data_IF_097952678729
#
_entry.id   IF_097952678729
#
_cell.length_a   1.000
_cell.length_b   1.000
_cell.length_c   1.000
_cell.angle_alpha   90.00
_cell.angle_beta   90.00
_cell.angle_gamma   90.00
#
_symmetry.space_group_name_H-M   'P 1'
#
loop_
_entity.id
_entity.type
_entity.pdbx_description
1 polymer ?
#
# COMPACT_ATOMS: atom_id res chain seq x y z
N UNK A 1 18.62 -30.24 -0.35
CA UNK A 1 17.15 -29.87 -1.40
C UNK A 1 16.40 -28.96 -0.55
N UNK A 2 16.62 -27.85 -0.44
CA UNK A 2 16.47 -26.73 -1.60
C UNK A 2 14.69 -26.16 -1.56
N UNK A 3 14.56 -25.30 -0.16
CA UNK A 3 13.93 -24.34 -0.60
C UNK A 3 13.89 -22.95 -0.51
N UNK A 4 15.21 -22.66 -1.34
CA UNK A 4 15.88 -21.05 -1.94
C UNK A 4 14.56 -21.13 -2.76
N UNK A 5 13.81 -20.06 -2.63
CA UNK A 5 12.46 -19.69 -3.59
C UNK A 5 11.87 -18.37 -2.72
N UNK A 6 12.54 -17.15 -3.50
CA UNK A 6 11.73 -15.82 -3.94
C UNK A 6 11.90 -14.70 -2.61
N UNK A 7 12.88 -14.60 -1.58
CA UNK A 7 12.91 -13.02 -0.90
C UNK A 7 13.75 -12.18 -1.32
N UNK A 8 14.13 -12.15 -2.83
CA UNK A 8 14.74 -11.42 -3.82
C UNK A 8 13.60 -10.37 -4.61
N UNK A 9 12.99 -9.92 -4.02
CA UNK A 9 12.10 -8.72 -4.65
C UNK A 9 12.02 -7.44 -3.67
N UNK A 10 13.50 -7.31 -3.38
CA UNK A 10 13.92 -5.66 -2.68
C UNK A 10 13.63 -4.49 -3.64
N UNK A 11 12.30 -4.61 -4.46
CA UNK A 11 12.07 -3.66 -5.54
C UNK A 11 11.66 -2.51 -4.68
N UNK A 12 11.88 -1.46 -4.44
CA UNK A 12 11.05 -0.52 -3.86
C UNK A 12 9.69 -0.25 -2.67
N UNK A 13 9.70 -1.18 -1.92
CA UNK A 13 8.12 -0.86 -0.88
C UNK A 13 8.45 0.39 -0.16
N UNK A 14 7.37 0.94 -0.25
CA UNK A 14 7.08 2.10 0.14
C UNK A 14 7.04 2.36 1.93
N UNK A 15 7.98 3.18 2.18
CA UNK A 15 8.61 3.39 3.55
C UNK A 15 6.66 3.54 4.49
N UNK A 16 6.16 2.35 5.26
CA UNK A 16 4.78 2.33 5.94
C UNK A 16 5.09 3.14 7.23
N UNK A 17 3.94 4.09 7.37
CA UNK A 17 4.02 4.71 8.52
C UNK A 17 3.44 3.64 9.85
N UNK A 18 3.82 3.55 11.38
CA UNK A 18 3.16 3.30 12.01
C UNK A 18 1.68 3.23 12.10
N UNK A 19 0.81 3.79 12.14
CA UNK A 19 -0.35 4.89 11.58
C UNK A 19 -1.08 3.47 10.36
N UNK A 20 -0.17 3.35 9.10
CA UNK A 20 -0.34 2.25 8.28
C UNK A 20 -0.44 0.82 8.43
N UNK A 21 0.57 0.58 9.27
CA UNK A 21 0.79 -0.89 10.46
C UNK A 21 -0.37 -1.06 11.03
N UNK A 22 -0.90 -0.27 11.93
CA UNK A 22 -2.15 -0.28 12.77
C UNK A 22 -3.09 -1.16 11.61
N UNK A 23 -2.95 0.25 10.79
CA UNK A 23 -4.68 -0.36 9.69
C UNK A 23 -4.19 -1.66 9.03
N UNK A 24 -3.10 -2.03 9.12
CA UNK A 24 -2.52 -3.62 8.25
C UNK A 24 -3.29 -4.72 9.19
N UNK A 25 -2.65 -4.67 10.24
CA UNK A 25 -3.18 -5.52 11.44
C UNK A 25 -4.35 -5.56 11.68
N UNK A 26 -4.92 -4.18 11.89
CA UNK A 26 -6.71 -4.24 11.94
C UNK A 26 -7.31 -5.11 11.08
N UNK A 27 -6.75 -4.72 9.63
CA UNK A 27 -7.64 -5.45 8.82
C UNK A 27 -7.18 -6.46 8.04
N UNK A 28 -6.24 -7.28 8.53
CA UNK A 28 -5.59 -8.81 8.16
C UNK A 28 -5.20 -8.02 6.50
N UNK A 29 -4.22 -6.64 6.25
CA UNK A 29 -4.01 -6.42 5.05
C UNK A 29 -2.05 -7.18 5.33
N UNK A 30 -1.84 -8.28 4.35
CA UNK A 30 -0.41 -8.80 4.60
C UNK A 30 0.30 -7.38 3.65
N UNK A 31 1.58 -7.17 3.37
CA UNK A 31 2.67 -6.35 3.19
C UNK A 31 2.70 -6.93 1.78
N UNK A 32 2.56 -8.29 1.37
CA UNK A 32 2.59 -8.52 -0.10
C UNK A 32 2.08 -7.84 -0.93
N UNK A 33 0.37 -7.43 0.16
CA UNK A 33 -0.92 -7.33 -0.79
C UNK A 33 -0.47 -5.80 -1.21
N UNK A 34 0.24 -4.88 -0.49
CA UNK A 34 0.55 -3.65 -0.69
C UNK A 34 1.00 -3.46 -1.43
N UNK A 35 2.17 -4.21 -1.63
CA UNK A 35 3.23 -4.31 -2.75
C UNK A 35 2.62 -5.04 -3.87
N UNK A 36 1.98 -5.49 -4.29
CA UNK A 36 1.49 -6.10 -5.29
C UNK A 36 0.43 -4.87 -5.83
N UNK A 37 -0.15 -4.33 -4.81
CA UNK A 37 -0.90 -3.09 -5.35
C UNK A 37 -0.27 -2.13 -5.76
N UNK A 38 0.98 -1.35 -5.09
CA UNK A 38 1.31 -0.56 -5.77
C UNK A 38 2.49 -0.99 -6.76
N UNK A 39 2.58 -2.11 -7.18
CA UNK A 39 3.18 -2.71 -8.39
C UNK A 39 1.96 -2.75 -9.87
N UNK A 40 0.98 -3.07 -9.51
CA UNK A 40 -0.39 -3.36 -9.98
C UNK A 40 -1.09 -3.02 -9.79
N UNK A 41 -1.52 -1.58 -9.53
CA UNK A 41 -2.70 -0.70 -9.58
C UNK A 41 -3.66 -0.87 -10.92
N UNK A 42 -4.69 -0.53 -10.77
CA UNK A 42 -5.53 -0.33 -12.24
C UNK A 42 -5.94 0.93 -12.01
N UNK A 43 -6.05 1.73 -10.91
CA UNK A 43 -6.72 2.85 -10.59
C UNK A 43 -6.20 3.71 -10.19
N UNK A 44 -5.91 5.20 -10.06
CA UNK A 44 -4.98 5.98 -9.51
C UNK A 44 -5.74 7.27 -8.76
N UNK A 45 -6.07 7.62 -7.81
CA UNK A 45 -6.55 9.04 -7.29
C UNK A 45 -6.42 9.76 -6.48
N UNK A 46 -6.62 11.30 -6.29
CA UNK A 46 -6.43 12.20 -5.04
C UNK A 46 -6.89 11.80 -3.76
N UNK A 47 -6.64 11.28 -2.81
CA UNK A 47 -7.10 11.00 -1.39
C UNK A 47 -7.69 12.63 -1.57
N UNK A 48 -9.12 12.61 -0.80
CA UNK A 48 -9.53 13.87 -0.30
C UNK A 48 -8.83 14.80 0.68
N UNK A 49 -8.59 16.36 0.70
CA UNK A 49 -7.88 16.97 1.16
C UNK A 49 -8.09 16.42 2.83
N UNK A 50 -7.49 16.67 3.98
CA UNK A 50 -7.31 16.96 5.11
C UNK A 50 -6.63 17.90 6.00
N UNK A 51 -6.99 18.79 6.96
CA UNK A 51 -6.39 19.72 7.33
C UNK A 51 -5.41 19.07 7.96
N UNK A 52 -3.88 19.97 7.42
CA UNK A 52 -3.10 19.62 8.89
C UNK A 52 -2.03 18.32 7.98
N UNK A 53 -2.64 17.57 7.20
CA UNK A 53 -2.40 16.47 6.40
C UNK A 53 -1.41 16.72 4.97
N UNK A 54 -0.58 16.11 5.15
CA UNK A 54 0.14 15.72 3.54
C UNK A 54 -0.69 15.41 2.51
N UNK A 55 -0.70 16.21 1.34
CA UNK A 55 -1.75 15.85 0.14
C UNK A 55 -1.03 14.17 -0.24
N UNK A 56 -2.04 13.20 -0.48
CA UNK A 56 -1.92 11.62 -0.75
C UNK A 56 -2.91 11.26 -2.31
N UNK A 57 -2.28 10.28 -2.87
CA UNK A 57 -2.59 9.79 -3.84
C UNK A 57 -3.12 7.88 -3.33
N UNK A 58 -4.50 7.74 -4.11
CA UNK A 58 -5.20 6.49 -3.28
C UNK A 58 -4.71 5.72 -4.70
N UNK A 59 -3.67 4.73 -4.27
CA UNK A 59 -3.44 3.36 -5.39
C UNK A 59 -4.77 2.39 -5.14
N UNK A 60 -5.42 1.86 -6.29
CA UNK A 60 -6.19 0.89 -6.09
C UNK A 60 -5.87 -0.25 -6.91
N UNK A 61 -5.54 -2.10 -5.78
CA UNK A 61 -5.25 -2.56 -7.19
C UNK A 61 -6.08 -4.51 -6.74
N UNK A 62 -5.86 -5.20 -6.64
CA UNK A 62 -6.52 -6.32 -6.90
C UNK A 62 -5.43 -7.22 -6.17
N UNK A 63 -5.76 -7.93 -5.04
CA UNK A 63 -5.69 -9.10 -4.05
C UNK A 63 -6.17 -10.01 -3.45
N UNK A 64 -6.26 -11.20 -3.96
CA UNK A 64 -6.82 -12.32 -3.94
C UNK A 64 -8.31 -12.08 -4.15
N UNK A 65 -8.99 -11.61 -5.21
CA UNK A 65 -10.31 -11.13 -6.07
C UNK A 65 -10.87 -10.35 -4.62
N UNK A 66 -10.07 -9.55 -4.08
CA UNK A 66 -10.24 -8.51 -3.32
C UNK A 66 -9.48 -7.28 -3.35
N UNK A 67 -10.46 -5.78 -3.90
CA UNK A 67 -9.85 -4.77 -4.38
C UNK A 67 -9.12 -4.20 -2.29
N UNK A 68 -7.95 -3.75 -2.62
CA UNK A 68 -7.26 -2.84 -1.45
C UNK A 68 -7.19 -1.55 -2.39
N UNK A 69 -7.40 -0.66 -1.32
CA UNK A 69 -6.83 0.71 -1.31
C UNK A 69 -5.59 1.05 -0.57
N UNK A 70 -4.52 1.55 -1.36
CA UNK A 70 -3.26 2.01 -0.51
C UNK A 70 -3.38 3.67 -0.86
N UNK A 71 -2.85 4.22 0.38
CA UNK A 71 -2.83 5.47 0.93
C UNK A 71 -1.21 5.95 0.74
N UNK A 72 -0.87 6.88 -0.19
CA UNK A 72 0.81 6.79 -0.34
C UNK A 72 0.84 8.58 -0.52
N UNK A 73 1.64 9.29 0.25
CA UNK A 73 1.67 10.31 0.14
C UNK A 73 2.40 11.50 -1.22
N UNK A 74 1.45 11.95 -1.68
CA UNK A 74 2.31 12.81 -3.20
C UNK A 74 3.57 13.26 -3.20
N UNK A 75 3.78 13.00 -3.96
CA UNK A 75 5.39 13.11 -4.24
C UNK A 75 6.37 12.92 -2.85
N UNK A 76 6.34 11.85 -2.42
CA UNK A 76 7.35 10.96 -2.03
C UNK A 76 8.06 10.00 -2.35
N UNK A 77 9.63 10.02 -2.58
CA UNK A 77 10.16 9.01 -2.80
C UNK A 77 11.22 8.51 -2.08
N UNK A 78 11.06 7.47 -1.23
CA UNK A 78 10.27 6.12 -1.14
C UNK A 78 9.04 6.78 -1.05
N UNK A 79 8.09 6.04 -2.15
CA UNK A 79 6.21 5.92 -1.58
C UNK A 79 6.26 5.81 0.28
N UNK A 80 5.70 6.91 0.54
CA UNK A 80 5.18 6.82 2.12
C UNK A 80 3.76 6.69 2.29
N UNK A 81 3.59 4.91 2.79
CA UNK A 81 2.23 4.37 2.61
C UNK A 81 1.85 5.36 4.05
N UNK A 82 0.66 5.53 4.35
CA UNK A 82 -0.17 6.59 5.27
C UNK A 82 -1.41 5.58 5.67
N UNK A 83 -1.91 4.47 5.15
CA UNK A 83 -3.25 4.10 5.43
C UNK A 83 -3.24 3.37 4.31
N UNK A 84 -4.26 1.93 4.31
CA UNK A 84 -4.92 0.72 3.68
C UNK A 84 -5.76 0.61 4.22
N UNK A 85 -7.03 0.17 2.89
CA UNK A 85 -8.02 -0.23 3.05
C UNK A 85 -8.72 -1.27 2.16
N UNK A 86 -9.17 -2.17 2.22
CA UNK A 86 -10.34 -2.79 1.76
C UNK A 86 -11.68 -2.39 1.35
N UNK A 87 -11.61 -2.30 -0.26
CA UNK A 87 -13.22 -2.01 -1.02
C UNK A 87 -14.09 -2.61 -0.35
N UNK A 88 -15.30 -2.11 0.13
CA UNK A 88 -16.17 -2.96 0.16
C UNK A 88 -17.27 -3.00 -0.99
#
# INVERSE_FOLDING_TARGET
>A
MTLQSGALMAVMLGQITGHAQERMLERGVPDEAVDEVLANYHTSRPAGPREGARPAVIYVGTWNNRNLRVYVVRDSNPPLVTSVAWEV
#
